data_IF_117746950532
#
_entry.id   IF_117746950532
#
_cell.length_a   1.000
_cell.length_b   1.000
_cell.length_c   1.000
_cell.angle_alpha   90.00
_cell.angle_beta   90.00
_cell.angle_gamma   90.00
#
_symmetry.space_group_name_H-M   'P 1'
#
loop_
_entity.id
_entity.type
_entity.pdbx_description
1 polymer ?
#
# COMPACT_ATOMS: atom_id res chain seq x y z
N UNK A 1 -6.92 12.99 -20.52
CA UNK A 1 -5.57 12.54 -21.33
C UNK A 1 -5.34 11.34 -20.66
N UNK A 2 -5.32 9.92 -20.54
CA UNK A 2 -4.77 8.67 -19.59
C UNK A 2 -3.44 8.40 -20.19
N UNK A 3 -2.99 7.98 -19.14
CA UNK A 3 -1.74 7.21 -18.97
C UNK A 3 -1.27 6.21 -19.94
N UNK A 4 -0.14 6.96 -20.74
CA UNK A 4 0.62 5.97 -21.79
C UNK A 4 1.52 4.43 -21.29
N UNK A 5 1.17 4.25 -20.10
CA UNK A 5 1.60 3.19 -19.60
C UNK A 5 0.76 2.82 -18.85
N UNK A 6 0.28 1.09 -18.54
CA UNK A 6 -0.20 0.01 -17.98
C UNK A 6 -0.39 0.42 -15.90
N UNK A 7 -1.54 0.22 -15.81
CA UNK A 7 -1.74 0.20 -13.84
C UNK A 7 -0.92 -1.15 -13.67
N UNK A 8 -0.17 -2.20 -14.47
CA UNK A 8 0.44 -3.05 -14.21
C UNK A 8 2.08 -2.90 -13.93
N UNK A 9 2.46 -1.84 -15.34
CA UNK A 9 3.78 -1.70 -15.23
C UNK A 9 3.91 -0.78 -14.31
N UNK A 10 3.11 0.40 -13.80
CA UNK A 10 2.98 1.61 -12.76
C UNK A 10 3.20 0.30 -11.31
N UNK A 11 2.09 -0.80 -11.19
CA UNK A 11 2.09 -1.52 -10.23
C UNK A 11 3.39 -1.94 -9.77
N UNK A 12 4.25 -2.60 -10.95
CA UNK A 12 5.75 -3.30 -10.85
C UNK A 12 6.80 -2.35 -10.28
N UNK A 13 6.56 -1.55 -10.93
CA UNK A 13 7.64 -0.24 -10.62
C UNK A 13 7.18 0.25 -8.96
N UNK A 14 6.21 0.59 -8.88
CA UNK A 14 6.15 1.06 -7.52
C UNK A 14 6.25 0.33 -6.41
N UNK A 15 5.94 -1.36 -6.11
CA UNK A 15 6.72 -2.18 -5.50
C UNK A 15 7.88 -2.45 -5.39
N UNK A 16 8.75 -2.52 -6.88
CA UNK A 16 10.17 -2.82 -6.76
C UNK A 16 10.91 -1.49 -5.95
N UNK A 17 9.78 0.30 -6.17
CA UNK A 17 10.74 0.99 -5.34
C UNK A 17 10.60 0.48 -3.89
N UNK A 18 9.73 0.30 -3.66
CA UNK A 18 8.53 0.35 -2.48
C UNK A 18 10.19 -1.03 -1.47
N UNK A 19 10.02 -1.87 -1.87
CA UNK A 19 10.94 -2.82 -1.34
C UNK A 19 11.69 -2.22 -1.49
N UNK A 20 12.70 -1.72 -2.47
CA UNK A 20 14.37 -1.10 -2.23
C UNK A 20 14.72 -0.47 -1.77
N UNK A 21 13.65 0.49 -0.92
CA UNK A 21 13.83 1.71 -0.53
C UNK A 21 13.60 1.64 0.78
N UNK A 22 12.73 0.92 1.20
CA UNK A 22 12.12 0.29 2.87
C UNK A 22 13.07 -1.04 3.20
N UNK A 23 13.84 -2.06 2.23
CA UNK A 23 14.74 -2.92 2.92
C UNK A 23 15.64 -2.36 3.01
N UNK A 24 16.10 -1.42 2.30
CA UNK A 24 17.56 -0.66 2.73
C UNK A 24 17.23 0.08 4.39
N UNK A 25 16.10 0.57 4.70
CA UNK A 25 15.95 1.04 5.76
C UNK A 25 15.96 -0.11 6.89
N UNK A 26 15.30 -1.18 6.53
CA UNK A 26 15.31 -2.16 7.51
C UNK A 26 16.41 -2.89 7.89
N UNK A 27 17.22 -2.98 6.56
CA UNK A 27 18.62 -3.71 6.64
C UNK A 27 19.90 -2.76 7.04
N UNK A 28 19.85 -1.77 7.22
CA UNK A 28 20.67 -0.78 8.14
C UNK A 28 19.97 -0.90 9.86
N UNK A 29 19.35 -1.22 9.92
CA UNK A 29 18.78 -1.62 11.42
C UNK A 29 19.31 -2.86 11.46
N UNK A 30 19.58 -4.02 10.72
CA UNK A 30 19.94 -5.28 11.20
C UNK A 30 19.86 -6.38 10.26
N UNK A 31 20.57 -7.17 10.41
CA UNK A 31 20.40 -8.37 9.42
C UNK A 31 19.78 -9.60 10.19
N UNK A 32 19.10 -10.65 9.92
CA UNK A 32 18.02 -11.48 10.63
C UNK A 32 18.92 -12.42 11.13
N UNK A 33 18.93 -13.03 12.19
CA UNK A 33 19.46 -14.66 12.64
C UNK A 33 18.92 -15.61 11.95
N UNK A 34 20.03 -15.99 11.00
CA UNK A 34 19.05 -17.81 11.17
C UNK A 34 20.09 -18.50 11.56
N UNK A 35 19.04 -19.45 11.72
CA UNK A 35 19.58 -20.76 12.78
C UNK A 35 20.76 -21.20 12.04
N UNK A 36 21.81 -21.65 13.34
CA UNK A 36 23.28 -22.81 12.43
C UNK A 36 22.16 -23.77 11.97
N UNK A 37 22.64 -24.72 11.46
CA UNK A 37 22.44 -26.75 10.94
C UNK A 37 22.06 -27.16 12.41
N UNK A 38 22.94 -26.83 13.64
CA UNK A 38 22.53 -27.56 14.62
C UNK A 38 21.29 -27.43 15.33
N UNK A 39 20.99 -25.88 15.26
CA UNK A 39 19.81 -25.38 15.73
C UNK A 39 18.82 -26.00 14.61
N UNK A 40 18.65 -25.95 13.81
CA UNK A 40 17.62 -26.52 12.99
C UNK A 40 17.46 -28.13 12.97
N UNK A 41 18.50 -29.10 13.50
CA UNK A 41 17.87 -30.12 14.24
C UNK A 41 17.32 -30.38 15.24
N UNK A 42 17.77 -29.31 16.88
CA UNK A 42 16.80 -29.34 17.91
C UNK A 42 15.41 -28.57 17.72
N UNK A 43 15.04 -27.55 16.68
CA UNK A 43 14.09 -26.44 16.20
C UNK A 43 13.22 -27.12 15.63
N UNK A 44 13.61 -27.88 14.81
CA UNK A 44 12.56 -28.68 13.24
C UNK A 44 12.17 -27.49 12.49
N UNK A 45 12.69 -26.62 11.95
CA UNK A 45 12.49 -25.74 11.12
C UNK A 45 13.52 -24.67 10.39
N UNK A 46 13.40 -24.63 9.43
CA UNK A 46 14.66 -24.05 8.61
C UNK A 46 14.83 -22.54 8.67
N UNK A 47 13.81 -21.94 8.76
CA UNK A 47 13.75 -20.39 9.13
C UNK A 47 12.62 -20.34 9.75
N UNK A 48 12.56 -19.76 11.37
CA UNK A 48 11.26 -19.19 11.28
C UNK A 48 11.02 -17.77 11.06
N UNK A 49 10.14 -17.05 10.22
CA UNK A 49 10.13 -15.67 10.69
C UNK A 49 8.33 -15.65 11.53
N UNK A 50 8.84 -15.13 12.56
CA UNK A 50 7.71 -15.16 13.96
C UNK A 50 7.12 -13.88 13.64
N UNK A 51 7.31 -12.83 13.21
CA UNK A 51 7.09 -11.64 12.74
C UNK A 51 6.93 -10.93 11.73
N UNK A 52 6.28 -9.74 11.72
CA UNK A 52 5.85 -8.72 10.64
C UNK A 52 5.89 -7.95 11.33
N UNK A 53 6.84 -7.25 10.61
CA UNK A 53 6.99 -5.57 11.57
C UNK A 53 6.72 -4.53 10.70
N UNK A 54 6.36 -4.64 9.32
CA UNK A 54 5.76 -3.81 8.69
C UNK A 54 5.06 -5.11 7.48
N UNK A 55 3.82 -4.27 6.68
CA UNK A 55 3.06 -4.57 5.74
C UNK A 55 2.68 -3.47 5.17
N UNK A 56 2.97 -2.90 3.65
CA UNK A 56 2.52 -2.55 2.99
C UNK A 56 1.92 -2.78 1.63
N UNK A 57 0.64 -2.29 2.13
CA UNK A 57 -0.58 -2.79 1.09
C UNK A 57 -0.75 -1.35 -0.36
N UNK A 58 -0.14 -1.30 -0.92
CA UNK A 58 -0.61 -0.84 -2.06
C UNK A 58 -1.93 -1.29 -3.38
N UNK A 59 -2.87 -0.17 -3.39
CA UNK A 59 -4.28 -0.32 -4.39
C UNK A 59 -3.27 0.48 -5.54
N UNK A 60 -2.81 0.05 -6.97
CA UNK A 60 -2.90 1.14 -7.52
C UNK A 60 -4.12 1.45 -8.37
N UNK A 61 -3.64 2.57 -8.99
CA UNK A 61 -5.00 3.16 -10.07
C UNK A 61 -4.40 3.58 -10.91
N UNK A 62 -4.63 4.01 -12.37
CA UNK A 62 -4.20 4.97 -13.11
C UNK A 62 -4.86 6.18 -13.19
N UNK A 63 -4.05 7.05 -13.59
CA UNK A 63 -4.24 8.17 -13.69
C UNK A 63 -5.53 9.03 -14.63
N UNK A 64 -5.97 10.00 -14.97
CA UNK A 64 -6.08 10.80 -16.01
C UNK A 64 -6.25 12.07 -15.61
N UNK A 65 -4.99 12.71 -16.99
CA UNK A 65 -4.53 13.99 -16.63
C UNK A 65 -5.70 14.99 -17.15
N UNK A 66 -6.03 16.03 -16.60
CA UNK A 66 -7.35 17.06 -17.61
C UNK A 66 -6.56 18.56 -17.25
N UNK A 67 -5.93 18.55 -18.87
CA UNK A 67 -5.29 19.06 -19.34
C UNK A 67 -6.16 21.08 -19.39
N UNK A 68 -7.67 21.01 -19.75
CA UNK A 68 -8.27 22.32 -19.50
C UNK A 68 -9.80 21.33 -19.25
N UNK A 69 -10.90 23.15 -19.04
CA UNK A 69 -12.10 22.83 -19.37
C UNK A 69 -12.89 21.67 -19.99
N UNK A 70 -13.54 20.80 -19.85
CA UNK A 70 -14.29 19.66 -20.40
C UNK A 70 -15.69 19.89 -19.78
N UNK A 71 -16.56 19.92 -20.76
CA UNK A 71 -18.04 20.13 -20.21
C UNK A 71 -18.05 18.43 -19.14
N UNK A 72 -17.59 17.49 -19.66
CA UNK A 72 -18.02 16.12 -19.21
C UNK A 72 -16.73 15.67 -18.18
N UNK A 73 -15.83 16.98 -17.50
CA UNK A 73 -15.52 16.79 -16.32
C UNK A 73 -15.75 16.63 -15.53
N UNK A 74 -15.96 15.94 -14.72
CA UNK A 74 -16.82 16.23 -13.22
C UNK A 74 -16.07 16.97 -12.33
N UNK A 75 -14.61 16.80 -12.32
CA UNK A 75 -13.40 17.65 -11.10
C UNK A 75 -13.15 19.07 -12.11
N UNK A 76 -13.11 19.39 -13.27
CA UNK A 76 -12.45 21.06 -13.24
C UNK A 76 -13.53 21.99 -13.02
N UNK A 77 -14.42 21.95 -12.16
CA UNK A 77 -15.37 23.22 -11.91
C UNK A 77 -15.02 23.40 -10.86
N UNK A 78 -14.34 22.40 -10.29
CA UNK A 78 -13.67 22.30 -8.59
C UNK A 78 -12.78 22.78 -8.30
N UNK A 79 -11.63 22.49 -9.59
CA UNK A 79 -10.42 22.59 -9.42
C UNK A 79 -10.03 23.87 -10.25
N UNK A 80 -10.19 24.41 -11.24
CA UNK A 80 -10.12 24.97 -12.38
C UNK A 80 -8.64 25.38 -12.81
N UNK A 81 -7.97 24.50 -12.69
CA UNK A 81 -6.46 24.23 -13.27
C UNK A 81 -6.17 22.56 -13.82
N UNK A 82 -4.88 22.48 -14.61
CA UNK A 82 -4.36 21.42 -14.74
C UNK A 82 -4.40 20.49 -13.48
N UNK A 83 -4.74 19.09 -13.87
CA UNK A 83 -4.58 18.46 -12.78
C UNK A 83 -4.81 16.89 -13.12
N UNK A 84 -4.65 15.89 -12.35
CA UNK A 84 -4.24 14.34 -11.93
C UNK A 84 -5.52 14.21 -11.49
N UNK A 85 -6.20 13.22 -11.91
CA UNK A 85 -7.29 12.29 -11.10
C UNK A 85 -7.06 10.82 -11.25
N UNK A 86 -7.68 9.84 -10.53
CA UNK A 86 -8.30 8.70 -10.27
C UNK A 86 -9.80 8.91 -9.32
N UNK A 87 -10.04 7.52 -10.11
CA UNK A 87 -11.98 7.41 -9.88
C UNK A 87 -11.66 5.89 -8.73
N UNK A 88 -12.79 6.27 -7.62
CA UNK A 88 -13.08 4.96 -6.86
C UNK A 88 -14.26 4.80 -6.50
N UNK A 89 -15.15 3.88 -6.76
CA UNK A 89 -15.95 3.61 -6.40
C UNK A 89 -16.41 2.70 -4.57
N UNK A 90 -16.76 3.70 -3.88
CA UNK A 90 -16.83 3.89 -2.49
C UNK A 90 -17.70 2.86 -2.04
N UNK A 91 -19.00 2.44 -3.03
CA UNK A 91 -19.72 1.33 -2.85
C UNK A 91 -19.95 0.17 -2.89
N UNK A 92 -18.50 0.36 -4.02
CA UNK A 92 -18.22 -1.20 -4.15
C UNK A 92 -17.29 -2.27 -2.80
N UNK A 93 -17.57 -3.11 -2.97
CA UNK A 93 -16.78 -4.02 -2.14
C UNK A 93 -15.43 -4.30 -1.75
N UNK A 94 -14.43 -3.98 -2.91
CA UNK A 94 -13.59 -3.96 -3.20
C UNK A 94 -12.70 -2.75 -1.96
N UNK A 95 -13.46 -1.20 -1.99
CA UNK A 95 -13.07 -0.27 -1.43
C UNK A 95 -13.56 -0.48 0.25
N UNK A 96 -14.63 -0.97 0.45
CA UNK A 96 -15.00 -1.49 1.65
C UNK A 96 -13.61 -2.46 2.62
N UNK A 97 -13.73 -3.43 1.56
CA UNK A 97 -12.38 -4.50 2.09
C UNK A 97 -11.20 -3.55 2.43
N UNK A 98 -10.65 -2.63 1.55
CA UNK A 98 -9.41 -2.18 1.95
C UNK A 98 -9.78 -1.29 2.77
N UNK A 99 -10.91 -0.37 3.07
CA UNK A 99 -11.27 0.11 4.67
C UNK A 99 -11.21 -0.73 5.95
N UNK A 100 -11.63 -2.03 5.63
CA UNK A 100 -11.62 -2.73 6.73
C UNK A 100 -10.34 -2.86 7.40
N UNK A 101 -9.44 -3.83 5.82
CA UNK A 101 -8.01 -3.52 6.18
C UNK A 101 -7.75 -2.72 6.74
N UNK A 102 -7.53 -1.49 6.17
CA UNK A 102 -6.85 -0.44 6.94
C UNK A 102 -7.41 -0.18 8.73
N UNK A 103 -8.63 -0.51 8.65
CA UNK A 103 -8.94 -0.48 10.05
C UNK A 103 -8.50 -1.86 10.95
N UNK A 104 -8.17 -2.97 10.48
CA UNK A 104 -7.72 -3.84 10.92
C UNK A 104 -6.23 -3.72 11.47
N UNK A 105 -5.20 -3.11 10.25
CA UNK A 105 -4.14 -2.86 10.67
C UNK A 105 -3.84 -2.01 11.61
N UNK A 106 -4.70 -0.89 12.03
CA UNK A 106 -4.27 0.31 12.68
C UNK A 106 -4.77 -0.23 14.10
N UNK A 107 -5.36 -1.31 14.25
CA UNK A 107 -5.94 -1.76 16.15
C UNK A 107 -4.46 -2.43 16.36
N UNK A 108 -3.37 -2.70 15.50
CA UNK A 108 -2.42 -3.47 15.52
C UNK A 108 -0.87 -2.25 15.74
N UNK A 109 -0.65 -1.43 16.65
CA UNK A 109 0.10 -0.58 15.88
C UNK A 109 1.06 -0.81 15.06
N UNK A 110 1.87 -0.32 14.49
CA UNK A 110 3.11 -0.38 13.19
C UNK A 110 2.99 -1.72 12.80
N UNK A 111 1.56 -2.42 12.34
CA UNK A 111 1.80 -3.77 12.09
C UNK A 111 1.77 -3.36 10.32
N UNK A 112 1.27 -2.53 9.97
CA UNK A 112 1.09 -2.23 8.02
C UNK A 112 0.13 -0.89 8.04
N UNK A 113 0.18 -0.54 6.57
CA UNK A 113 -0.63 0.49 6.20
C UNK A 113 -0.93 0.25 4.33
N UNK A 114 -2.33 0.65 4.57
CA UNK A 114 -2.94 0.27 3.39
C UNK A 114 -3.42 2.03 2.54
N UNK A 115 -3.00 1.52 1.05
CA UNK A 115 -3.26 2.98 0.23
C UNK A 115 -3.83 2.50 -0.88
N UNK A 116 -4.27 3.57 -1.54
CA UNK A 116 -4.11 3.82 -2.93
C UNK A 116 -3.79 4.59 -3.52
N UNK A 117 -2.67 4.18 -4.52
CA UNK A 117 -1.54 5.42 -4.94
C UNK A 117 -1.80 5.32 -6.95
N UNK A 118 -1.41 6.45 -6.96
CA UNK A 118 -1.24 6.59 -8.47
C UNK A 118 -0.46 7.95 -9.01
N UNK A 119 0.12 7.67 -10.10
CA UNK A 119 1.14 8.85 -10.58
C UNK A 119 0.70 9.80 -11.18
N UNK A 120 1.42 10.70 -10.23
CA UNK A 120 1.09 12.64 -11.07
C UNK A 120 1.60 12.71 -12.19
N UNK A 121 1.72 11.69 -13.11
CA UNK A 121 2.65 11.75 -14.79
C UNK A 121 1.90 10.61 -15.46
N UNK A 122 1.84 11.11 -16.72
CA UNK A 122 1.18 10.06 -17.45
C UNK A 122 1.77 9.82 -19.00
N UNK A 123 3.21 10.21 -19.22
CA UNK A 123 3.68 10.21 -20.52
C UNK A 123 4.49 8.84 -20.36
N UNK A 124 4.78 8.06 -21.07
CA UNK A 124 6.10 6.78 -21.10
C UNK A 124 6.85 7.62 -20.70
N UNK A 125 7.71 8.32 -21.53
CA UNK A 125 9.05 9.35 -20.92
C UNK A 125 8.92 10.00 -19.68
N UNK A 126 8.16 10.13 -18.84
CA UNK A 126 8.27 10.77 -17.83
C UNK A 126 8.16 9.20 -16.39
N UNK A 127 6.97 8.36 -16.79
CA UNK A 127 7.41 7.14 -16.37
C UNK A 127 8.79 6.15 -16.37
N UNK A 128 9.50 6.24 -17.36
CA UNK A 128 10.70 5.53 -17.61
C UNK A 128 11.76 6.71 -17.25
N UNK A 129 11.69 7.65 -16.80
CA UNK A 129 12.53 8.78 -15.85
C UNK A 129 12.36 8.39 -14.64
N UNK A 130 10.96 8.18 -13.92
CA UNK A 130 10.33 7.94 -12.92
C UNK A 130 11.38 6.55 -11.90
N UNK A 131 11.22 5.63 -13.34
CA UNK A 131 11.81 4.51 -13.06
C UNK A 131 13.34 4.31 -12.89
N UNK A 132 13.56 4.83 -14.08
CA UNK A 132 15.27 4.87 -13.70
C UNK A 132 15.68 5.59 -12.47
N UNK A 133 15.28 6.46 -12.01
CA UNK A 133 15.96 7.37 -10.93
C UNK A 133 15.29 7.29 -9.50
N UNK A 134 14.19 5.91 -9.36
CA UNK A 134 13.48 5.66 -8.47
C UNK A 134 13.00 6.51 -7.39
N UNK A 135 12.13 7.58 -8.16
CA UNK A 135 10.98 8.55 -7.91
C UNK A 135 9.61 8.31 -8.32
N UNK A 136 8.98 7.01 -8.59
CA UNK A 136 7.98 6.60 -9.12
C UNK A 136 6.78 6.67 -7.53
N UNK A 137 7.16 6.40 -6.58
CA UNK A 137 6.53 7.17 -5.28
C UNK A 137 6.62 8.10 -5.34
N UNK A 138 7.70 8.53 -5.16
CA UNK A 138 7.44 10.01 -4.86
C UNK A 138 6.78 10.87 -5.88
N UNK A 139 7.35 10.62 -7.25
CA UNK A 139 5.87 10.87 -7.92
C UNK A 139 4.81 10.28 -8.16
N UNK A 140 4.11 10.36 -7.00
CA UNK A 140 2.54 9.90 -7.32
C UNK A 140 1.84 10.19 -5.66
N UNK A 141 0.27 10.16 -6.31
CA UNK A 141 -0.24 10.45 -5.28
C UNK A 141 -0.76 9.25 -4.17
N UNK A 142 -0.68 9.42 -2.73
CA UNK A 142 -0.92 8.14 -1.91
C UNK A 142 -2.27 8.84 -1.01
N UNK A 143 -3.31 7.74 -0.93
CA UNK A 143 -4.13 8.48 0.13
C UNK A 143 -4.85 7.15 0.31
N UNK A 144 -4.81 7.13 1.89
CA UNK A 144 -5.86 6.33 2.84
C UNK A 144 -7.21 6.08 2.13
N UNK A 145 -7.69 4.61 2.49
CA UNK A 145 -9.23 4.29 2.00
C UNK A 145 -9.83 5.23 2.77
N UNK A 146 -9.60 5.56 4.23
CA UNK A 146 -10.40 5.92 5.20
C UNK A 146 -10.62 7.45 4.75
N UNK A 147 -9.90 8.25 4.16
CA UNK A 147 -10.49 9.80 3.50
C UNK A 147 -10.96 10.01 2.49
N UNK A 148 -11.64 8.53 2.18
CA UNK A 148 -13.09 8.82 1.08
C UNK A 148 -14.01 7.98 1.53
N UNK A 149 -14.59 8.73 2.11
CA UNK A 149 -15.94 8.35 2.52
C UNK A 149 -16.99 6.90 1.93
N UNK A 150 -17.51 6.29 2.66
CA UNK A 150 -17.88 4.76 2.34
C UNK A 150 -19.40 5.12 1.52
N UNK A 151 -19.26 4.28 1.13
CA UNK A 151 -21.04 4.15 0.48
C UNK A 151 -21.92 5.06 -0.10
N UNK A 152 -21.14 6.26 -0.75
CA UNK A 152 -21.34 7.57 -1.47
C UNK A 152 -21.39 7.31 -3.22
N UNK A 153 -20.73 6.14 -3.17
CA UNK A 153 -21.14 6.37 -4.84
C UNK A 153 -19.72 6.23 -5.49
N UNK A 154 -19.03 7.27 -6.19
CA UNK A 154 -17.98 7.22 -7.35
C UNK A 154 -16.99 8.34 -6.87
N UNK A 155 -15.92 8.09 -5.80
CA UNK A 155 -15.60 9.36 -5.62
C UNK A 155 -14.36 9.77 -6.73
N UNK A 156 -13.80 11.25 -6.54
CA UNK A 156 -12.60 11.53 -7.75
C UNK A 156 -11.72 11.90 -6.95
N UNK A 157 -10.48 11.26 -6.58
CA UNK A 157 -9.28 12.02 -6.18
C UNK A 157 -8.87 12.61 -6.98
N UNK A 158 -8.07 13.87 -6.51
CA UNK A 158 -7.42 15.04 -7.46
C UNK A 158 -6.45 15.31 -6.73
N UNK A 159 -4.93 15.77 -7.61
CA UNK A 159 -3.77 15.95 -6.90
C UNK A 159 -3.39 17.46 -8.54
N UNK A 160 -3.38 18.06 -8.00
CA UNK A 160 -2.80 19.72 -8.67
C UNK A 160 -1.35 19.59 -9.17
N UNK A 161 -0.93 20.03 -10.13
CA UNK A 161 0.55 20.34 -10.50
C UNK A 161 1.76 21.13 -9.01
N UNK A 162 0.31 21.77 -8.60
CA UNK A 162 0.84 22.41 -7.24
C UNK A 162 1.38 21.17 -5.95
N UNK A 163 0.77 20.24 -6.08
CA UNK A 163 1.16 19.12 -4.96
C UNK A 163 -0.30 18.94 -3.98
N UNK A 164 -1.49 20.17 -4.46
CA UNK A 164 -2.18 19.99 -3.79
C UNK A 164 -3.77 18.87 -3.88
N UNK A 165 -4.20 18.20 -2.75
CA UNK A 165 -4.72 16.99 -3.01
C UNK A 165 -6.40 17.31 -2.59
N UNK A 166 -7.37 17.23 -3.69
CA UNK A 166 -8.67 17.00 -3.09
C UNK A 166 -9.57 15.78 -3.20
N UNK A 167 -10.94 15.50 -1.99
CA UNK A 167 -11.72 14.35 -2.30
C UNK A 167 -13.04 14.74 -2.83
N UNK A 168 -13.58 14.68 -3.87
CA UNK A 168 -14.48 15.71 -4.74
C UNK A 168 -15.83 14.57 -4.72
N UNK A 169 -15.99 13.78 -3.83
CA UNK A 169 -17.64 13.73 -3.68
C UNK A 169 -18.12 14.65 -2.92
N UNK A 170 -17.24 15.47 -1.47
CA UNK A 170 -17.67 16.46 -1.13
C UNK A 170 -16.43 17.28 -1.16
N UNK A 171 -16.16 18.35 -1.90
CA UNK A 171 -15.06 18.77 -2.20
C UNK A 171 -14.21 19.76 -1.11
N UNK A 172 -13.43 18.42 -0.64
CA UNK A 172 -12.42 19.10 0.51
C UNK A 172 -11.07 18.30 0.53
N UNK A 173 -9.95 18.83 1.00
CA UNK A 173 -8.30 18.49 1.02
C UNK A 173 -8.71 17.17 2.22
N UNK A 174 -7.70 16.03 1.77
CA UNK A 174 -7.95 14.66 2.58
C UNK A 174 -7.78 15.47 3.99
N UNK A 175 -7.76 15.02 5.30
CA UNK A 175 -7.58 15.07 6.47
C UNK A 175 -6.25 14.90 6.83
N UNK A 176 -5.67 13.50 6.48
CA UNK A 176 -4.37 13.16 5.91
C UNK A 176 -3.86 12.78 5.11
N UNK A 177 -2.76 14.16 4.86
CA UNK A 177 -2.27 14.02 3.50
C UNK A 177 -0.98 13.27 3.89
N UNK A 178 -0.44 12.10 2.62
CA UNK A 178 0.54 11.01 2.47
C UNK A 178 1.11 11.34 1.73
N UNK A 179 2.41 11.52 1.82
CA UNK A 179 3.66 11.76 0.86
C UNK A 179 4.32 10.29 1.04
N UNK A 180 5.45 10.15 0.15
CA UNK A 180 6.03 9.24 0.39
C UNK A 180 7.57 9.05 1.04
N UNK A 181 7.89 10.04 1.13
CA UNK A 181 8.85 10.90 2.10
C UNK A 181 8.73 10.63 3.55
N UNK A 182 7.28 11.16 3.95
CA UNK A 182 6.77 10.54 5.10
C UNK A 182 6.54 9.36 6.02
N UNK A 183 6.36 8.70 4.76
CA UNK A 183 6.01 6.93 4.67
C UNK A 183 7.58 6.46 4.90
N UNK A 184 8.95 6.68 4.56
CA UNK A 184 9.92 6.62 4.58
C UNK A 184 10.65 6.88 5.88
N UNK A 185 10.26 8.08 6.72
CA UNK A 185 10.23 8.52 8.09
C UNK A 185 9.78 7.68 9.09
N UNK A 186 8.63 7.44 8.60
CA UNK A 186 7.42 6.43 9.53
C UNK A 186 8.05 4.95 9.41
N UNK A 187 8.67 4.52 8.28
CA UNK A 187 9.08 3.03 8.00
C UNK A 187 10.47 2.87 9.02
N UNK A 188 11.57 4.12 9.17
CA UNK A 188 13.05 4.34 9.72
C UNK A 188 12.60 4.81 11.30
N UNK A 189 11.85 5.58 11.78
CA UNK A 189 11.11 5.55 12.90
C UNK A 189 10.57 3.95 13.46
N UNK A 190 9.97 3.08 12.38
CA UNK A 190 9.54 1.62 12.79
C UNK A 190 10.84 0.71 12.82
N UNK A 191 11.65 0.93 11.91
CA UNK A 191 12.91 -0.06 11.82
C UNK A 191 13.75 0.43 12.96
N UNK A 192 14.03 1.46 13.79
CA UNK A 192 14.66 2.21 14.90
C UNK A 192 14.11 1.44 15.89
N UNK A 193 12.41 1.83 15.96
CA UNK A 193 11.90 1.33 17.53
C UNK A 193 11.78 -0.32 17.23
N UNK A 194 11.79 -1.06 16.06
CA UNK A 194 11.59 -2.72 16.58
C UNK A 194 12.67 -3.53 16.69
N UNK A 195 14.06 -2.56 17.27
CA UNK A 195 15.17 -3.13 18.21
C UNK A 195 14.89 -3.21 19.50
N UNK A 196 13.74 -2.54 19.90
CA UNK A 196 13.43 -2.58 21.40
C UNK A 196 12.02 -3.11 21.50
N UNK A 197 11.10 -2.96 20.69
CA UNK A 197 10.00 -3.58 20.76
C UNK A 197 10.05 -4.88 21.35
N UNK A 198 9.42 -4.89 22.38
CA UNK A 198 9.28 -6.56 23.04
C UNK A 198 8.09 -6.77 22.11
N UNK A 199 8.54 -8.58 21.81
CA UNK A 199 7.48 -9.50 20.88
C UNK A 199 6.32 -9.60 21.19
N UNK A 200 5.93 -8.95 22.21
CA UNK A 200 4.35 -8.78 22.27
C UNK A 200 3.64 -7.78 21.67
N UNK A 201 4.69 -6.66 21.12
CA UNK A 201 3.75 -5.46 20.19
C UNK A 201 3.68 -5.75 18.33
N UNK A 202 4.34 -6.76 18.10
CA UNK A 202 4.74 -7.18 16.59
C UNK A 202 3.49 -7.96 16.06
N UNK A 203 3.41 -7.85 14.62
CA UNK A 203 1.69 -8.47 14.18
C UNK A 203 2.71 -9.91 13.92
N UNK A 204 1.97 -11.03 14.21
CA UNK A 204 2.69 -12.23 13.63
C UNK A 204 2.08 -12.50 12.01
N UNK A 205 2.21 -13.58 11.42
CA UNK A 205 2.09 -13.94 10.39
C UNK A 205 0.46 -14.44 10.31
N UNK A 206 0.26 -14.67 11.81
CA UNK A 206 -1.15 -15.72 11.39
C UNK A 206 -2.25 -14.22 11.80
N UNK A 207 -1.89 -13.71 12.65
CA UNK A 207 -2.80 -12.48 12.84
C UNK A 207 -2.87 -11.50 11.41
N UNK A 208 -1.64 -11.35 10.46
CA UNK A 208 -2.14 -10.81 9.55
C UNK A 208 -2.50 -11.54 8.59
N UNK A 209 -2.45 -12.80 7.90
CA UNK A 209 -3.27 -13.83 7.50
C UNK A 209 -4.93 -13.44 7.63
N UNK A 210 -5.25 -13.64 9.22
CA UNK A 210 -6.42 -13.67 9.37
C UNK A 210 -7.64 -12.35 9.19
N UNK A 211 -6.49 -11.22 9.16
CA UNK A 211 -6.83 -9.70 8.99
C UNK A 211 -7.20 -9.72 7.56
N UNK A 212 -6.45 -10.22 6.83
CA UNK A 212 -6.54 -10.25 5.11
C UNK A 212 -7.86 -10.98 4.92
N UNK A 213 -8.01 -12.41 5.71
CA UNK A 213 -9.69 -12.81 5.51
C UNK A 213 -10.48 -12.79 5.83
N UNK A 214 -10.44 -11.70 6.85
CA UNK A 214 -11.40 -10.62 7.73
C UNK A 214 -12.18 -9.62 6.34
N UNK A 215 -11.43 -9.09 6.17
CA UNK A 215 -11.43 -7.87 5.12
C UNK A 215 -12.03 -8.39 3.86
N UNK A 216 -11.55 -9.67 3.37
CA UNK A 216 -11.37 -10.42 2.20
C UNK A 216 -13.00 -10.84 1.97
N UNK A 217 -13.67 -11.25 3.39
CA UNK A 217 -14.89 -11.73 3.53
C UNK A 217 -16.17 -10.86 2.57
N UNK A 218 -16.14 -9.42 2.88
CA UNK A 218 -16.42 -8.53 2.14
C UNK A 218 -16.87 -8.49 0.35
N UNK A 219 -15.72 -8.99 -0.35
CA UNK A 219 -15.64 -9.60 -1.41
C UNK A 219 -15.84 -11.00 -1.80
N UNK A 220 -15.25 -12.02 -1.22
CA UNK A 220 -15.52 -13.45 -1.25
C UNK A 220 -15.95 -14.15 0.21
N UNK A 221 -17.09 -14.57 0.34
CA UNK A 221 -17.26 -15.34 1.47
C UNK A 221 -16.89 -16.30 1.72
N UNK A 222 -16.54 -16.80 1.19
CA UNK A 222 -15.51 -18.12 0.94
C UNK A 222 -14.28 -18.47 0.35
N UNK A 223 -13.55 -18.07 1.44
CA UNK A 223 -11.78 -18.46 0.56
C UNK A 223 -11.48 -19.54 1.56
N UNK A 224 -11.01 -20.83 0.30
CA UNK A 224 -10.62 -21.69 0.83
C UNK A 224 -9.09 -21.86 1.42
N UNK A 225 -8.71 -22.14 2.49
CA UNK A 225 -7.57 -21.68 3.11
C UNK A 225 -6.23 -23.50 2.73
N UNK A 226 -5.61 -22.78 1.40
CA UNK A 226 -4.20 -24.06 1.40
C UNK A 226 -3.77 -24.06 2.30
N UNK A 227 -4.01 -24.73 3.31
CA UNK A 227 -3.01 -24.71 4.07
C UNK A 227 -1.60 -25.83 3.95
N UNK A 228 -1.64 -26.51 2.73
CA UNK A 228 -0.48 -26.67 2.74
C UNK A 228 0.46 -26.06 2.04
N UNK A 229 0.37 -24.32 1.50
CA UNK A 229 0.94 -23.79 1.31
C UNK A 229 1.43 -22.75 2.38
N UNK A 230 2.70 -22.48 2.19
CA UNK A 230 3.40 -21.74 3.06
C UNK A 230 2.46 -20.01 3.41
N UNK A 231 2.95 -19.57 4.86
CA UNK A 231 1.78 -18.70 4.88
C UNK A 231 1.97 -17.79 4.31
N UNK A 232 3.41 -17.26 3.66
CA UNK A 232 3.77 -15.86 2.96
C UNK A 232 3.14 -16.17 2.15
N UNK A 233 3.14 -17.28 1.14
CA UNK A 233 2.16 -16.84 0.20
C UNK A 233 1.14 -17.05 -0.25
N UNK A 234 -0.02 -17.58 0.96
CA UNK A 234 -1.36 -17.30 1.47
C UNK A 234 -1.56 -16.17 1.46
N UNK A 235 -0.43 -15.07 2.27
CA UNK A 235 -0.95 -13.62 2.13
C UNK A 235 -0.80 -13.21 1.13
N UNK A 236 0.13 -13.02 0.13
CA UNK A 236 0.29 -12.53 -0.95
C UNK A 236 -0.78 -13.12 -2.03
N UNK A 237 -1.20 -14.26 -1.91
CA UNK A 237 -2.64 -14.04 -2.63
C UNK A 237 -3.87 -13.81 -2.52
N UNK A 238 -3.42 -13.25 -0.91
CA UNK A 238 -4.81 -12.69 -0.39
C UNK A 238 -4.81 -11.36 -0.89
N UNK A 239 -3.67 -10.44 -0.75
CA UNK A 239 -3.38 -9.37 -1.00
C UNK A 239 -3.73 -9.31 -2.64
N UNK A 240 -3.31 -10.23 -3.16
CA UNK A 240 -3.42 -10.09 -4.83
C UNK A 240 -4.98 -10.12 -5.35
N UNK A 241 -5.72 -10.80 -4.25
CA UNK A 241 -7.10 -10.78 -4.53
C UNK A 241 -7.74 -9.84 -4.10
N UNK A 242 -7.11 -8.87 -3.28
CA UNK A 242 -7.89 -7.45 -2.68
C UNK A 242 -7.18 -6.31 -3.58
N UNK A 243 -6.66 -6.63 -4.55
CA UNK A 243 -6.08 -5.84 -5.96
C UNK A 243 -4.98 -5.13 -5.66
N UNK A 244 -3.76 -5.44 -4.55
CA UNK A 244 -3.00 -4.98 -3.89
C UNK A 244 -1.70 -5.37 -4.30
N UNK A 245 -0.75 -4.41 -4.47
CA UNK A 245 0.41 -5.02 -4.28
C UNK A 245 1.25 -5.33 -2.95
N UNK A 246 1.72 -5.85 -2.34
CA UNK A 246 2.19 -5.96 -1.21
C UNK A 246 3.88 -6.01 -0.80
N UNK A 247 4.17 -5.17 0.06
CA UNK A 247 5.91 -5.01 0.10
C UNK A 247 5.42 -5.43 2.09
N UNK A 248 6.25 -6.98 2.01
CA UNK A 248 6.30 -7.20 3.72
C UNK A 248 7.99 -7.70 4.00
N UNK A 249 7.98 -6.75 4.99
CA UNK A 249 9.26 -6.46 5.67
C UNK A 249 9.58 -7.68 7.02
N UNK A 250 10.36 -8.45 7.66
CA UNK A 250 10.25 -9.22 8.59
C UNK A 250 11.45 -8.85 9.30
N UNK A 251 11.77 -8.94 10.51
CA UNK A 251 13.20 -9.26 11.13
C UNK A 251 12.52 -10.40 11.78
N UNK A 252 14.23 -11.18 12.26
CA UNK A 252 14.10 -12.25 13.39
C UNK A 252 14.84 -11.88 14.63
N UNK A 253 14.33 -11.55 15.49
CA UNK A 253 14.56 -11.02 16.70
C UNK A 253 15.10 -12.44 17.39
N UNK A 254 16.61 -12.43 18.15
CA UNK A 254 17.50 -13.43 18.57
C UNK A 254 16.21 -13.94 20.05
#
# INVERSE_FOLDING_TARGET
MDCKFSEFSYGYAAIREAESVIGQIYRQHGAPVLPSLIQEEELGYDARIPFVDYALFLQFKRTEYVSRRHPASPTWEHVNMPHYRFTIDTAGHQHAALARLEARLNSTPGSGEVFYTAPTFHLQEDFDHAYGFGEVLERSSIVLPSELEQNVGVHHFVVTAEGESLVLSQPRPPQKQVHWSTLLSAANDRAGAARERVRHDSMNLESLEDALLDSLSLIRPRFDRDLSAPRSRRIQRLAAVLGCGLALFTFDAD
#
